data_IF_976593910140
#
_entry.id   IF_976593910140
#
_cell.length_a   1.000
_cell.length_b   1.000
_cell.length_c   1.000
_cell.angle_alpha   90.00
_cell.angle_beta   90.00
_cell.angle_gamma   90.00
#
_symmetry.space_group_name_H-M   'P 1'
#
loop_
_entity.id
_entity.type
_entity.pdbx_description
1 polymer ?
#
# COMPACT_ATOMS: atom_id res chain seq x y z
N UNK A 1 23.12 -6.14 -10.58
CA UNK A 1 21.84 -6.90 -10.74
C UNK A 1 20.50 -6.00 -10.17
N UNK A 2 20.21 -5.20 -11.38
CA UNK A 2 18.52 -4.19 -11.04
C UNK A 2 17.35 -5.19 -11.24
N UNK A 3 17.11 -5.60 -10.62
CA UNK A 3 15.63 -6.10 -10.42
C UNK A 3 14.57 -5.26 -10.31
N UNK A 4 13.37 -5.36 -11.33
CA UNK A 4 12.68 -4.58 -11.41
C UNK A 4 11.18 -5.49 -11.43
N UNK A 5 10.14 -5.00 -10.37
CA UNK A 5 9.07 -6.22 -10.53
C UNK A 5 7.83 -4.67 -10.09
N UNK A 6 6.23 -5.44 -10.61
CA UNK A 6 5.12 -4.71 -10.45
C UNK A 6 4.34 -5.24 -9.91
N UNK A 7 4.71 -6.69 -9.34
CA UNK A 7 3.90 -7.70 -8.63
C UNK A 7 3.54 -8.72 -9.57
N UNK A 8 3.10 -9.95 -9.15
CA UNK A 8 2.45 -10.36 -10.00
C UNK A 8 1.42 -10.44 -11.27
N UNK A 9 1.25 -10.49 -12.35
CA UNK A 9 0.23 -9.81 -13.49
C UNK A 9 -1.39 -10.53 -13.18
N UNK A 10 -1.10 -11.84 -12.81
CA UNK A 10 -2.14 -12.77 -12.60
C UNK A 10 -2.48 -13.31 -11.43
N UNK A 11 -3.58 -12.88 -11.13
CA UNK A 11 -4.46 -12.92 -10.05
C UNK A 11 -4.54 -14.70 -9.53
N UNK A 12 -3.63 -15.57 -10.33
CA UNK A 12 -4.18 -17.19 -10.05
C UNK A 12 -3.79 -17.76 -9.16
N UNK A 13 -3.00 -17.70 -8.07
CA UNK A 13 -2.41 -18.27 -7.20
C UNK A 13 -3.91 -17.86 -5.86
N UNK A 14 -4.07 -16.85 -5.61
CA UNK A 14 -5.40 -16.46 -4.80
C UNK A 14 -5.87 -15.40 -5.06
N UNK A 15 -6.97 -15.12 -6.28
CA UNK A 15 -7.79 -14.35 -6.93
C UNK A 15 -7.01 -12.71 -6.25
N UNK A 16 -6.00 -12.71 -6.37
CA UNK A 16 -5.49 -11.16 -6.40
C UNK A 16 -5.73 -10.24 -7.38
N UNK A 17 -5.74 -8.90 -6.66
CA UNK A 17 -6.25 -7.85 -7.48
C UNK A 17 -5.22 -7.83 -8.41
N UNK A 18 -5.65 -7.30 -9.94
CA UNK A 18 -4.69 -7.09 -10.40
C UNK A 18 -3.92 -5.59 -10.16
N UNK A 19 -2.09 -5.45 -10.44
CA UNK A 19 -1.27 -4.56 -9.85
C UNK A 19 -1.72 -3.49 -11.10
N UNK A 20 -2.37 -3.41 -11.94
CA UNK A 20 -3.12 -2.36 -13.39
C UNK A 20 -4.21 -1.55 -12.92
N UNK A 21 -3.77 -0.48 -13.42
CA UNK A 21 -5.20 0.68 -13.32
C UNK A 21 -5.52 1.13 -14.60
N UNK A 22 -6.58 0.68 -15.11
CA UNK A 22 -6.50 1.23 -16.30
C UNK A 22 -7.62 2.42 -16.11
N UNK A 23 -6.92 3.30 -17.42
CA UNK A 23 -7.84 4.77 -17.85
C UNK A 23 -8.96 4.44 -18.48
N UNK A 24 -9.79 5.38 -17.79
CA UNK A 24 -11.53 5.24 -18.54
C UNK A 24 -11.55 4.99 -20.09
N UNK A 25 -10.70 5.56 -20.47
CA UNK A 25 -10.81 5.72 -22.14
C UNK A 25 -10.08 4.56 -22.64
N UNK A 26 -9.81 3.42 -22.04
CA UNK A 26 -8.62 2.17 -22.12
C UNK A 26 -7.31 2.74 -22.99
N UNK A 27 -7.05 4.05 -22.86
CA UNK A 27 -5.61 3.95 -23.31
C UNK A 27 -4.74 4.00 -22.93
N UNK A 28 -4.55 3.91 -21.53
CA UNK A 28 -3.55 4.10 -20.26
C UNK A 28 -3.31 3.11 -19.81
N UNK A 29 -2.44 2.89 -19.13
CA UNK A 29 -2.66 1.91 -17.80
C UNK A 29 -1.52 2.30 -16.92
N UNK A 30 -1.93 2.50 -15.67
CA UNK A 30 -1.09 2.87 -14.42
C UNK A 30 -0.81 1.47 -13.51
N UNK A 31 0.58 1.62 -13.11
CA UNK A 31 1.03 0.37 -11.75
C UNK A 31 2.08 1.23 -10.66
N UNK A 32 2.60 0.59 -9.60
CA UNK A 32 3.75 0.81 -8.83
C UNK A 32 4.98 0.19 -9.56
N UNK A 33 5.90 0.38 -9.98
CA UNK A 33 7.33 -0.03 -10.58
C UNK A 33 7.90 0.15 -9.17
N UNK A 34 8.53 -1.37 -8.66
CA UNK A 34 9.30 -1.44 -7.75
C UNK A 34 10.75 -1.86 -8.44
N UNK A 35 11.94 -1.09 -7.92
CA UNK A 35 13.16 -1.85 -8.10
C UNK A 35 14.01 -1.98 -6.67
N UNK A 36 14.49 -2.98 -6.34
CA UNK A 36 15.74 -3.32 -5.47
C UNK A 36 16.96 -2.30 -5.90
N UNK A 37 17.58 -2.23 -4.52
CA UNK A 37 18.91 -1.26 -4.60
C UNK A 37 19.36 -2.60 -3.62
N UNK A 38 20.26 -3.20 -3.75
CA UNK A 38 21.14 -4.22 -2.73
C UNK A 38 22.25 -3.26 -2.29
N UNK A 39 22.22 -2.10 -2.84
CA UNK A 39 23.40 -1.23 -1.97
C UNK A 39 23.49 -0.49 -1.07
N UNK A 40 22.40 -0.38 -1.12
CA UNK A 40 21.51 0.80 -0.02
C UNK A 40 20.40 -0.35 0.72
N UNK A 41 20.15 -1.28 0.63
CA UNK A 41 18.95 -2.62 0.93
C UNK A 41 17.69 -1.73 1.27
N UNK A 42 17.34 -0.98 -0.38
CA UNK A 42 15.92 -0.46 -0.30
C UNK A 42 16.02 -0.88 -1.26
N UNK A 43 14.48 -0.38 -1.68
CA UNK A 43 13.71 0.17 -2.82
C UNK A 43 13.33 1.45 -3.17
N UNK A 44 13.14 1.25 -4.43
CA UNK A 44 12.63 2.51 -5.11
C UNK A 44 11.47 2.12 -5.88
N UNK A 45 10.44 3.13 -5.11
CA UNK A 45 8.95 3.01 -5.58
C UNK A 45 8.30 4.19 -6.83
N UNK A 46 8.00 3.76 -7.65
CA UNK A 46 7.28 4.82 -8.61
C UNK A 46 5.86 4.56 -9.55
N UNK A 47 4.99 5.55 -9.37
CA UNK A 47 3.75 5.09 -10.08
C UNK A 47 4.31 5.58 -11.94
N UNK A 48 3.94 4.52 -12.45
CA UNK A 48 4.38 4.60 -14.14
C UNK A 48 2.99 4.63 -14.55
N UNK A 49 3.14 5.13 -15.78
CA UNK A 49 1.68 4.80 -16.75
C UNK A 49 2.55 4.81 -18.14
N UNK A 50 1.85 4.46 -19.07
CA UNK A 50 2.13 3.50 -20.05
C UNK A 50 1.15 3.52 -21.10
N UNK A 51 1.24 4.47 -22.08
CA UNK A 51 -0.15 4.65 -22.70
C UNK A 51 0.05 3.61 -24.01
N UNK A 52 -1.03 3.40 -24.81
CA UNK A 52 -1.42 2.42 -25.88
C UNK A 52 -0.37 2.54 -26.90
N UNK A 53 0.52 3.67 -27.13
CA UNK A 53 1.33 3.91 -28.50
C UNK A 53 2.67 4.13 -27.91
N UNK A 54 2.43 2.70 -26.69
CA UNK A 54 3.86 2.61 -25.82
C UNK A 54 4.81 3.97 -25.37
N UNK A 55 4.29 5.18 -25.02
CA UNK A 55 4.65 6.17 -24.40
C UNK A 55 5.20 5.63 -22.99
N UNK A 56 6.07 5.74 -22.46
CA UNK A 56 6.01 5.31 -20.58
C UNK A 56 6.20 6.74 -19.73
N UNK A 57 5.48 6.90 -18.82
CA UNK A 57 5.76 8.34 -17.40
C UNK A 57 6.10 8.10 -16.19
N UNK A 58 6.70 8.59 -15.89
CA UNK A 58 6.81 8.20 -14.62
C UNK A 58 6.36 9.69 -13.60
N UNK A 59 5.00 9.42 -12.91
CA UNK A 59 4.39 10.29 -12.54
C UNK A 59 4.89 10.64 -10.58
N UNK A 60 5.22 9.68 -10.09
CA UNK A 60 5.75 10.23 -9.01
C UNK A 60 6.83 8.92 -8.42
N UNK A 61 7.28 9.08 -7.31
CA UNK A 61 8.68 8.49 -7.22
C UNK A 61 9.00 8.66 -5.68
N UNK A 62 8.86 7.57 -4.61
CA UNK A 62 9.39 7.73 -3.46
C UNK A 62 8.37 6.68 -2.46
N UNK A 63 8.45 6.98 -1.94
CA UNK A 63 7.68 6.16 -0.68
C UNK A 63 8.27 4.59 -0.20
N UNK A 64 8.00 3.49 0.57
CA UNK A 64 8.55 2.87 1.12
C UNK A 64 7.31 1.30 0.85
N UNK A 65 8.28 0.12 0.68
CA UNK A 65 8.02 -1.30 0.51
C UNK A 65 7.08 -1.62 1.91
N UNK A 66 5.58 -1.11 1.09
CA UNK A 66 4.66 -2.04 2.09
C UNK A 66 4.51 -3.88 1.80
N UNK A 67 4.09 -4.28 2.62
CA UNK A 67 3.96 -5.53 2.84
C UNK A 67 2.62 -6.51 3.03
N UNK A 68 1.92 -7.34 2.02
CA UNK A 68 0.51 -7.57 2.70
C UNK A 68 0.59 -8.29 4.01
N UNK A 69 -0.31 -8.13 4.65
CA UNK A 69 -0.66 -8.71 6.22
C UNK A 69 -1.84 -9.68 6.11
N UNK A 70 -1.60 -10.33 6.97
CA UNK A 70 -2.69 -11.64 7.60
C UNK A 70 -2.97 -11.19 8.72
N UNK A 71 -4.65 -11.33 8.94
CA UNK A 71 -5.10 -10.85 10.12
C UNK A 71 -5.16 -12.58 10.90
N UNK A 72 -5.01 -12.38 12.31
CA UNK A 72 -5.60 -14.09 13.16
C UNK A 72 -5.68 -13.69 14.70
N UNK A 73 -5.71 -14.75 15.18
CA UNK A 73 -6.20 -14.42 16.65
C UNK A 73 -5.27 -13.69 17.81
N UNK A 74 -3.76 -14.26 17.14
CA UNK A 74 -2.85 -12.89 17.49
C UNK A 74 -2.72 -11.58 17.20
N UNK A 75 -3.76 -11.03 16.22
CA UNK A 75 -3.58 -9.84 15.40
C UNK A 75 -2.89 -9.74 14.18
N UNK A 76 -2.58 -8.81 13.29
CA UNK A 76 -2.38 -8.67 12.48
C UNK A 76 -0.45 -8.76 11.96
N UNK A 77 -0.17 -9.47 11.17
CA UNK A 77 0.88 -9.99 10.65
C UNK A 77 1.71 -9.66 9.10
N UNK A 78 2.68 -9.62 9.01
CA UNK A 78 3.24 -9.30 7.94
C UNK A 78 3.39 -10.75 7.25
N UNK A 79 3.29 -10.64 5.85
CA UNK A 79 3.46 -11.94 5.12
C UNK A 79 5.03 -11.52 4.89
N UNK A 80 5.70 -10.38 4.90
CA UNK A 80 6.98 -10.35 3.60
C UNK A 80 6.81 -10.49 2.31
N UNK A 81 5.94 -10.57 1.81
CA UNK A 81 5.11 -10.43 0.43
C UNK A 81 4.54 -9.39 0.05
N UNK A 82 5.53 -8.50 -0.81
CA UNK A 82 4.91 -6.96 -1.22
C UNK A 82 3.91 -7.26 -1.64
N UNK A 83 3.20 -5.69 -0.75
CA UNK A 83 1.44 -5.14 -0.94
C UNK A 83 1.02 -5.10 -2.34
N UNK A 84 0.14 -5.30 -2.95
CA UNK A 84 -0.23 -5.20 -4.23
C UNK A 84 -1.58 -3.84 -4.40
N UNK A 85 -0.98 -2.82 -4.35
CA UNK A 85 -2.12 -1.54 -4.78
C UNK A 85 -2.28 -1.16 -6.03
N UNK A 86 -3.47 -1.24 -6.96
CA UNK A 86 -3.71 -1.23 -7.70
C UNK A 86 -3.96 0.64 -8.17
N UNK A 87 -3.67 1.49 -9.09
CA UNK A 87 -3.38 2.98 -8.95
C UNK A 87 -5.19 2.84 -9.32
N UNK A 88 -6.13 3.72 -9.00
CA UNK A 88 -7.23 3.86 -9.55
C UNK A 88 -7.43 5.42 -9.95
N UNK A 89 -7.46 5.34 -11.29
CA UNK A 89 -8.17 6.96 -12.16
C UNK A 89 -9.32 7.10 -12.25
N UNK A 90 -9.14 8.48 -12.10
CA UNK A 90 -10.48 9.33 -11.60
C UNK A 90 -11.46 9.04 -12.82
N UNK A 91 -13.15 8.73 -12.68
CA UNK A 91 -14.20 8.51 -14.22
C UNK A 91 -14.08 9.37 -14.79
N UNK A 92 -13.48 10.77 -14.87
CA UNK A 92 -13.51 11.90 -15.99
C UNK A 92 -11.94 11.28 -16.63
N UNK A 93 -10.69 10.64 -15.42
CA UNK A 93 -9.59 10.13 -16.03
C UNK A 93 -8.42 11.34 -15.99
N UNK A 94 -8.68 12.50 -15.18
CA UNK A 94 -8.02 13.56 -15.30
C UNK A 94 -6.71 13.30 -14.15
N UNK A 95 -7.27 12.63 -13.01
CA UNK A 95 -6.02 11.94 -11.73
C UNK A 95 -6.30 10.45 -11.52
N UNK A 96 -5.14 10.19 -10.60
CA UNK A 96 -4.85 8.82 -10.63
C UNK A 96 -4.59 8.84 -8.90
N UNK A 97 -5.62 8.02 -8.10
CA UNK A 97 -5.21 7.93 -6.56
C UNK A 97 -4.74 6.64 -6.83
N UNK A 98 -3.20 6.79 -5.21
CA UNK A 98 -2.69 5.54 -5.10
C UNK A 98 -2.69 5.69 -3.35
N UNK A 99 -2.21 4.77 -3.43
CA UNK A 99 -1.60 4.50 -1.75
C UNK A 99 -0.19 4.35 -1.60
N UNK A 100 0.71 4.61 -1.05
CA UNK A 100 1.96 5.36 -0.42
C UNK A 100 2.13 5.15 1.02
N UNK A 101 3.34 4.40 1.09
CA UNK A 101 3.92 4.12 2.50
C UNK A 101 4.87 5.38 2.61
N UNK A 102 4.59 6.35 3.40
CA UNK A 102 6.10 6.84 3.94
C UNK A 102 6.21 7.12 5.41
N UNK A 103 7.45 6.99 5.92
CA UNK A 103 7.70 6.93 7.52
C UNK A 103 6.63 5.81 8.43
N UNK A 104 6.81 4.54 7.56
CA UNK A 104 5.92 3.82 8.14
C UNK A 104 4.23 3.49 7.96
N UNK A 105 4.30 4.39 7.43
CA UNK A 105 2.19 4.67 7.10
C UNK A 105 1.88 4.93 6.13
N UNK A 106 0.99 3.87 5.37
CA UNK A 106 0.00 4.06 4.36
C UNK A 106 -0.86 4.73 4.06
N UNK A 107 -0.42 6.59 3.19
CA UNK A 107 -1.88 6.75 3.41
C UNK A 107 -2.29 7.03 1.51
N UNK A 108 -3.58 7.31 1.74
CA UNK A 108 -3.87 7.75 0.05
C UNK A 108 -3.37 9.09 -0.85
N UNK A 109 -2.37 8.62 -1.63
CA UNK A 109 -2.01 9.65 -2.81
C UNK A 109 -3.00 10.04 -3.72
N UNK A 110 -2.87 11.27 -4.48
CA UNK A 110 -3.42 11.28 -5.92
C UNK A 110 -2.19 12.38 -6.42
N UNK A 111 -2.40 11.98 -7.84
CA UNK A 111 -1.74 13.05 -8.63
C UNK A 111 -2.42 13.45 -10.34
N UNK A 112 -2.22 14.47 -10.59
CA UNK A 112 -2.56 14.40 -12.19
C UNK A 112 -2.47 13.51 -13.13
N UNK A 113 -2.75 12.93 -14.08
CA UNK A 113 -2.79 12.14 -15.09
C UNK A 113 -1.84 12.57 -16.19
N UNK A 114 -1.55 14.39 -16.10
CA UNK A 114 -0.69 14.55 -17.17
C UNK A 114 0.55 14.96 -16.11
N UNK A 115 1.08 14.84 -15.02
CA UNK A 115 2.04 14.99 -14.22
C UNK A 115 1.52 16.30 -13.37
N UNK A 116 3.22 16.27 -12.79
CA UNK A 116 2.94 17.09 -11.39
C UNK A 116 3.19 16.62 -10.37
N UNK A 117 3.21 17.81 -9.23
CA UNK A 117 3.53 17.13 -7.87
C UNK A 117 2.21 16.40 -7.14
N UNK A 118 2.40 14.91 -6.81
CA UNK A 118 1.72 13.97 -6.30
C UNK A 118 1.71 14.84 -4.67
N UNK A 119 0.26 14.45 -4.08
CA UNK A 119 -0.29 14.93 -3.09
C UNK A 119 -0.65 13.86 -2.45
N UNK A 120 -0.65 14.00 -0.74
CA UNK A 120 -1.29 12.91 -0.33
C UNK A 120 -3.03 13.64 0.21
N UNK A 121 -4.19 12.73 0.66
CA UNK A 121 -5.04 13.32 0.72
C UNK A 121 -5.76 13.25 2.23
N UNK A 122 -5.21 11.75 2.61
CA UNK A 122 -5.47 11.49 4.11
C UNK A 122 -4.21 12.03 4.99
N UNK A 123 -4.25 11.99 5.87
CA UNK A 123 -3.10 11.94 6.75
C UNK A 123 -3.97 11.34 8.12
N UNK A 124 -3.01 10.08 8.44
CA UNK A 124 -3.73 9.49 9.88
C UNK A 124 -2.13 9.45 10.11
N UNK A 125 -2.77 8.49 11.58
CA UNK A 125 -1.70 7.16 12.43
C UNK A 125 -2.27 6.15 12.01
N UNK A 126 -3.06 5.78 11.22
CA UNK A 126 -3.46 4.04 10.72
C UNK A 126 -2.75 4.26 9.20
N UNK A 127 -2.62 2.81 8.65
CA UNK A 127 -2.80 2.62 7.80
C UNK A 127 -3.88 2.42 6.40
N UNK A 128 -4.45 3.45 5.55
CA UNK A 128 -5.25 3.36 4.32
C UNK A 128 -5.05 2.26 4.01
N UNK A 129 -6.19 0.99 3.87
CA UNK A 129 -6.09 -0.37 3.51
C UNK A 129 -6.51 -1.03 2.19
N UNK A 130 -7.69 0.17 1.67
CA UNK A 130 -8.49 0.08 0.59
C UNK A 130 -8.66 1.47 0.27
N UNK A 131 -9.60 1.86 -1.16
CA UNK A 131 -9.91 3.23 -1.52
C UNK A 131 -10.42 3.25 -2.42
N UNK A 132 -11.63 3.55 -3.29
CA UNK A 132 -12.30 3.60 -4.00
C UNK A 132 -12.82 5.07 -4.33
N UNK A 133 -12.95 5.26 -5.82
CA UNK A 133 -13.32 6.83 -6.50
C UNK A 133 -15.46 6.78 -6.29
N UNK A 134 -15.92 7.50 -6.20
CA UNK A 134 -17.44 8.01 -5.85
C UNK A 134 -17.41 8.07 -7.63
N UNK A 135 -18.62 7.37 -8.25
CA UNK A 135 -19.16 7.13 -9.53
C UNK A 135 -18.95 8.59 -10.08
N UNK A 136 -19.12 9.33 -9.59
CA UNK A 136 -19.33 11.27 -10.07
C UNK A 136 -17.60 11.14 -10.18
N UNK A 137 -16.88 10.80 -9.57
CA UNK A 137 -15.21 11.38 -9.64
C UNK A 137 -15.34 12.27 -8.48
N UNK A 138 -16.46 12.84 -7.31
CA UNK A 138 -15.70 14.17 -6.54
C UNK A 138 -15.50 13.45 -5.44
N UNK A 139 -15.60 12.42 -4.45
CA UNK A 139 -15.21 11.77 -3.63
C UNK A 139 -14.18 10.44 -3.97
N UNK A 140 -13.70 10.76 -2.37
CA UNK A 140 -12.88 8.86 -2.48
C UNK A 140 -13.47 8.55 -1.15
N UNK A 141 -13.53 7.20 -1.20
CA UNK A 141 -13.81 6.07 -0.06
C UNK A 141 -12.58 5.54 0.50
N UNK A 142 -12.45 5.47 1.60
CA UNK A 142 -10.73 4.77 2.43
C UNK A 142 -11.51 4.06 3.34
N UNK A 143 -11.03 2.97 3.80
CA UNK A 143 -11.32 1.83 4.61
C UNK A 143 -9.62 1.54 5.52
N UNK A 144 -9.81 2.05 6.77
CA UNK A 144 -8.71 2.04 7.74
C UNK A 144 -9.03 1.27 9.13
N UNK A 145 -8.36 0.96 9.72
CA UNK A 145 -8.71 0.33 11.24
C UNK A 145 -8.22 1.58 12.38
N UNK A 146 -8.59 2.14 12.82
CA UNK A 146 -8.26 3.51 13.89
C UNK A 146 -8.30 2.89 15.12
N UNK A 147 -8.83 1.49 15.51
CA UNK A 147 -9.22 0.98 16.82
C UNK A 147 -8.19 0.14 17.04
N UNK A 148 -6.75 -0.03 16.34
CA UNK A 148 -5.87 -0.94 16.24
C UNK A 148 -5.08 0.22 17.20
N UNK A 149 -4.64 1.42 17.36
CA UNK A 149 -4.29 1.80 18.30
C UNK A 149 -4.33 2.31 19.68
N UNK A 150 -6.01 2.01 19.91
CA UNK A 150 -6.54 1.56 20.99
C UNK A 150 -6.08 0.22 21.63
N UNK A 151 -6.02 -0.72 20.83
CA UNK A 151 -5.94 -2.31 20.97
C UNK A 151 -4.73 -2.12 21.14
N UNK A 152 -3.41 -1.84 20.70
CA UNK A 152 -2.06 -1.87 21.41
C UNK A 152 -2.02 -1.06 22.49
N UNK A 153 -2.78 0.15 23.02
CA UNK A 153 -2.16 0.85 23.85
C UNK A 153 -2.57 -0.18 25.26
N UNK A 154 -3.79 -0.92 25.17
CA UNK A 154 -4.75 -1.64 25.98
C UNK A 154 -3.52 -2.58 25.99
N UNK A 155 -2.95 -3.70 25.63
CA UNK A 155 -2.04 -4.56 25.26
C UNK A 155 -0.95 -4.23 26.13
N UNK A 156 0.09 -3.42 25.88
CA UNK A 156 0.77 -2.57 26.44
C UNK A 156 0.29 -2.09 27.61
N UNK A 157 -0.20 -1.50 28.44
CA UNK A 157 -1.04 -1.18 29.41
C UNK A 157 -0.87 -2.62 30.25
N UNK A 158 -1.51 -3.68 29.82
CA UNK A 158 -1.70 -5.44 30.31
C UNK A 158 -0.31 -5.51 30.83
N UNK A 159 1.07 -5.70 29.63
CA UNK A 159 2.55 -5.97 30.10
C UNK A 159 2.96 -5.23 31.39
N UNK A 160 2.34 -4.06 31.87
CA UNK A 160 2.94 -3.53 32.95
C UNK A 160 2.94 -4.61 34.14
N UNK A 161 1.58 -4.99 34.05
CA UNK A 161 1.64 -6.21 35.52
C UNK A 161 1.70 -7.97 34.45
N UNK A 162 2.90 -7.99 33.54
CA UNK A 162 2.64 -9.24 32.83
C UNK A 162 1.41 -9.75 32.03
N UNK A 163 2.07 -10.05 30.61
CA UNK A 163 0.91 -10.74 29.70
C UNK A 163 0.65 -12.53 30.39
N UNK A 164 -0.82 -12.64 30.10
CA UNK A 164 -1.28 -14.09 30.23
C UNK A 164 -0.49 -14.78 29.14
N UNK A 165 0.36 -16.51 28.66
CA UNK A 165 0.23 -16.66 27.38
C UNK A 165 -0.89 -17.68 27.56
N UNK A 166 -1.66 -16.81 26.23
CA UNK A 166 -3.46 -17.24 25.89
C UNK A 166 -2.93 -17.47 24.39
N UNK A 167 -4.29 -17.35 24.11
CA UNK A 167 -4.86 -17.69 22.46
C UNK A 167 -3.86 -16.57 21.83
N UNK A 168 -3.85 -15.33 22.38
CA UNK A 168 -3.42 -14.17 21.99
C UNK A 168 -1.87 -13.99 21.04
N UNK A 169 -1.40 -14.99 21.98
CA UNK A 169 0.29 -14.97 21.72
C UNK A 169 0.53 -16.40 20.78
N UNK A 170 1.31 -15.76 19.70
CA UNK A 170 1.92 -16.41 19.02
C UNK A 170 3.20 -16.29 18.57
N UNK A 171 3.78 -17.49 19.61
CA UNK A 171 5.31 -17.24 19.29
C UNK A 171 6.28 -17.63 18.27
N UNK A 172 5.23 -18.41 17.65
CA UNK A 172 5.88 -19.01 16.04
C UNK A 172 5.72 -17.58 15.17
N UNK A 173 5.61 -16.49 15.17
CA UNK A 173 5.75 -15.46 14.44
C UNK A 173 6.66 -14.91 14.99
N UNK A 174 7.75 -14.72 14.45
CA UNK A 174 9.44 -14.19 15.13
C UNK A 174 9.15 -12.41 15.30
N UNK A 175 10.24 -12.11 16.21
CA UNK A 175 9.31 -10.74 16.92
C UNK A 175 10.02 -9.82 16.33
N UNK A 176 10.26 -9.57 15.27
CA UNK A 176 11.21 -8.24 14.57
C UNK A 176 9.72 -7.42 14.12
N UNK A 177 8.54 -7.56 14.85
CA UNK A 177 7.59 -6.43 14.81
C UNK A 177 6.99 -5.87 15.90
N UNK A 178 7.81 -6.07 16.99
CA UNK A 178 7.26 -5.01 18.03
C UNK A 178 8.10 -3.93 18.74
N UNK A 179 9.29 -4.02 18.26
CA UNK A 179 10.26 -2.98 18.30
C UNK A 179 10.60 -2.04 17.18
N UNK A 180 9.87 -0.30 16.89
CA UNK A 180 10.17 0.45 16.64
C UNK A 180 9.94 1.35 17.88
N UNK A 181 11.27 1.64 18.59
CA UNK A 181 10.94 2.65 19.35
C UNK A 181 10.76 4.07 18.50
#
# INVERSE_FOLDING_TARGET
>A
MRLRDIGRPEGSAFSAPTPLGASPDGQKVAFILRRADPGSNSYCLGLVVVSRDGAVRLLDQGGELATASLDGEGGRMPTGVPEVWAPRWSPDGGQIAFLRRDSGITQLWIVSANGGKARAITHGKVDIETFAWSVDGRSLLVASRPAILADRARVDAEGLGGWLYDRREVPTVPPYLFLQN
#
